data_IF_882547187120
#
_entry.id   IF_882547187120
#
_cell.length_a   1.000
_cell.length_b   1.000
_cell.length_c   1.000
_cell.angle_alpha   90.00
_cell.angle_beta   90.00
_cell.angle_gamma   90.00
#
_symmetry.space_group_name_H-M   'P 1'
#
loop_
_entity.id
_entity.type
_entity.pdbx_description
1 polymer ?
#
# COMPACT_ATOMS: atom_id res chain seq x y z
N UNK A 1 31.88 3.05 -11.10
CA UNK A 1 30.38 3.46 -11.49
C UNK A 1 29.93 1.83 -10.77
N UNK A 2 29.10 2.06 -9.71
CA UNK A 2 28.39 0.18 -9.54
C UNK A 2 26.89 0.41 -10.32
N UNK A 3 26.71 -0.57 -10.69
CA UNK A 3 25.49 -0.79 -11.39
C UNK A 3 24.12 -0.77 -10.45
N UNK A 4 23.21 -0.78 -11.21
CA UNK A 4 21.81 -0.65 -10.18
C UNK A 4 21.72 -1.79 -9.41
N UNK A 5 22.17 -2.91 -10.28
CA UNK A 5 22.07 -4.55 -9.66
C UNK A 5 23.37 -4.46 -8.71
N UNK A 6 24.17 -4.04 -8.76
CA UNK A 6 25.50 -4.13 -7.76
C UNK A 6 25.16 -3.44 -6.45
N UNK A 7 24.22 -1.67 -6.48
CA UNK A 7 24.04 -1.28 -5.28
C UNK A 7 22.41 -2.27 -4.46
N UNK A 8 21.75 -2.87 -5.39
CA UNK A 8 21.13 -3.88 -4.60
C UNK A 8 21.26 -4.80 -3.92
N UNK A 9 22.36 -5.17 -4.47
CA UNK A 9 23.10 -6.54 -3.91
C UNK A 9 24.21 -6.17 -2.77
N UNK A 10 24.15 -5.32 -2.54
CA UNK A 10 25.43 -4.27 -1.14
C UNK A 10 23.98 -4.01 -0.33
N UNK A 11 22.32 -3.82 -0.88
CA UNK A 11 21.54 -3.40 0.06
C UNK A 11 20.77 -4.46 0.92
N UNK A 12 20.90 -5.85 -0.13
CA UNK A 12 20.25 -7.08 0.38
C UNK A 12 21.36 -7.45 1.34
N UNK A 13 22.59 -7.56 1.09
CA UNK A 13 23.89 -8.32 2.03
C UNK A 13 23.56 -7.51 3.20
N UNK A 14 23.10 -6.33 3.39
CA UNK A 14 23.97 -5.72 4.84
C UNK A 14 22.50 -5.87 5.16
N UNK A 15 21.20 -5.73 4.86
CA UNK A 15 19.66 -6.06 5.37
C UNK A 15 19.86 -7.86 5.73
N UNK A 16 21.21 -8.63 5.60
CA UNK A 16 21.11 -9.89 5.68
C UNK A 16 19.82 -11.01 5.11
N UNK A 17 19.48 -10.38 3.85
CA UNK A 17 18.42 -11.37 3.29
C UNK A 17 19.07 -12.75 2.61
N UNK A 18 18.57 -13.32 2.37
CA UNK A 18 19.01 -14.99 1.48
C UNK A 18 18.11 -15.13 0.26
N UNK A 19 18.91 -15.92 -0.30
CA UNK A 19 18.01 -16.85 -1.85
C UNK A 19 17.18 -17.21 -1.37
N UNK A 20 16.44 -17.77 0.25
CA UNK A 20 15.57 -18.61 0.14
C UNK A 20 14.39 -17.52 0.94
N UNK A 21 14.75 -16.30 1.23
CA UNK A 21 13.92 -15.34 1.64
C UNK A 21 12.57 -15.00 0.56
N UNK A 22 10.92 -15.53 0.96
CA UNK A 22 10.20 -14.84 0.11
C UNK A 22 10.13 -13.09 -0.17
N UNK A 23 10.52 -12.94 -1.21
CA UNK A 23 10.63 -11.76 -1.81
C UNK A 23 10.03 -11.14 -2.72
N UNK A 24 9.09 -9.96 -2.61
CA UNK A 24 7.73 -9.42 -3.38
C UNK A 24 8.43 -8.25 -3.92
N UNK A 25 8.48 -8.18 -5.39
CA UNK A 25 8.76 -7.16 -5.92
C UNK A 25 7.81 -6.04 -6.88
N UNK A 26 7.38 -5.03 -6.81
CA UNK A 26 6.65 -4.18 -6.97
C UNK A 26 6.55 -2.93 -7.32
N UNK A 27 5.78 -2.49 -8.42
CA UNK A 27 6.31 -1.25 -9.12
C UNK A 27 5.06 -0.39 -8.47
N UNK A 28 5.46 0.70 -8.13
CA UNK A 28 4.53 2.29 -7.28
C UNK A 28 4.77 3.35 -8.23
N UNK A 29 4.04 3.94 -8.65
CA UNK A 29 4.10 5.30 -9.34
C UNK A 29 3.44 4.67 -10.93
N UNK A 30 2.55 3.97 -10.48
CA UNK A 30 1.60 3.47 -11.64
C UNK A 30 0.26 4.13 -11.45
N UNK A 31 -0.43 4.76 -12.74
CA UNK A 31 -1.23 5.11 -13.08
C UNK A 31 -2.61 3.76 -14.34
N UNK A 32 -3.70 3.43 -13.58
CA UNK A 32 -4.61 2.40 -14.16
C UNK A 32 -5.78 2.92 -13.96
N UNK A 33 -6.20 2.97 -15.75
CA UNK A 33 -7.64 3.55 -16.21
C UNK A 33 -8.57 2.74 -15.60
N UNK A 34 -9.34 3.56 -14.39
CA UNK A 34 -10.87 2.21 -13.62
C UNK A 34 -12.10 2.76 -14.28
N UNK A 35 -12.07 3.47 -15.25
CA UNK A 35 -13.03 4.34 -15.82
C UNK A 35 -13.47 3.47 -17.44
N UNK A 36 -14.79 3.21 -17.39
CA UNK A 36 -14.96 2.85 -18.64
C UNK A 36 -15.55 4.29 -19.64
N UNK A 37 -14.42 4.59 -20.37
CA UNK A 37 -15.00 6.05 -21.27
C UNK A 37 -16.59 5.68 -22.06
N UNK A 38 -16.85 6.33 -22.59
CA UNK A 38 -17.93 6.97 -23.67
C UNK A 38 -17.32 6.44 -24.95
N UNK A 39 -18.11 6.29 -26.37
CA UNK A 39 -18.16 5.88 -27.38
C UNK A 39 -16.87 7.25 -27.74
N UNK A 40 -17.33 8.29 -27.51
CA UNK A 40 -16.52 9.74 -28.18
C UNK A 40 -15.42 10.32 -27.26
N UNK A 41 -15.24 9.48 -26.56
CA UNK A 41 -13.90 9.81 -25.46
C UNK A 41 -12.54 10.02 -26.54
N UNK A 42 -11.71 11.54 -25.66
CA UNK A 42 -10.97 11.95 -26.26
C UNK A 42 -9.58 10.88 -26.23
N UNK A 43 -9.08 10.13 -27.47
CA UNK A 43 -7.47 9.36 -27.08
C UNK A 43 -6.50 10.56 -26.61
N UNK A 44 -6.61 11.24 -26.75
CA UNK A 44 -5.52 12.20 -26.55
C UNK A 44 -5.23 12.44 -25.05
N UNK A 45 -6.60 12.65 -24.52
CA UNK A 45 -6.20 13.17 -22.96
C UNK A 45 -6.73 11.90 -21.97
N UNK A 46 -7.56 10.99 -22.79
CA UNK A 46 -7.85 10.08 -21.55
C UNK A 46 -7.73 8.77 -21.81
N UNK A 47 -7.09 7.75 -20.92
CA UNK A 47 -6.93 6.12 -21.27
C UNK A 47 -7.58 5.37 -21.11
N UNK A 48 -7.81 4.33 -22.29
CA UNK A 48 -8.72 3.71 -22.32
C UNK A 48 -8.91 2.44 -21.08
N UNK A 49 -10.02 1.93 -20.20
CA UNK A 49 -10.06 1.25 -19.68
C UNK A 49 -8.91 -0.21 -19.47
N UNK A 50 -8.81 -0.23 -17.57
CA UNK A 50 -7.63 -1.40 -17.92
C UNK A 50 -6.12 -1.05 -18.46
N UNK A 51 -5.99 -0.21 -18.87
CA UNK A 51 -4.69 0.35 -19.49
C UNK A 51 -3.74 0.37 -18.06
N UNK A 52 -2.50 -0.04 -17.86
CA UNK A 52 -1.52 0.75 -17.15
C UNK A 52 -0.61 1.59 -17.88
N UNK A 53 -0.57 2.67 -17.23
CA UNK A 53 0.91 3.95 -17.49
C UNK A 53 1.41 4.13 -16.54
N UNK A 54 2.79 3.54 -16.58
CA UNK A 54 4.02 3.89 -15.65
C UNK A 54 4.43 4.92 -16.07
N UNK A 55 4.71 5.48 -15.13
CA UNK A 55 5.08 6.78 -15.10
C UNK A 55 7.24 7.29 -14.90
N UNK A 56 7.40 8.73 -15.33
CA UNK A 56 8.92 8.54 -15.44
C UNK A 56 9.60 8.30 -14.60
N UNK A 57 8.87 8.62 -13.31
CA UNK A 57 9.15 9.04 -11.80
C UNK A 57 9.07 7.50 -11.16
N UNK A 58 8.19 6.85 -11.86
CA UNK A 58 7.77 5.34 -11.00
C UNK A 58 9.14 4.57 -11.08
N UNK A 59 8.74 4.07 -9.29
CA UNK A 59 10.01 3.06 -8.38
C UNK A 59 9.56 1.73 -8.02
N UNK A 60 10.44 1.01 -7.57
CA UNK A 60 10.33 -0.53 -7.34
C UNK A 60 10.48 -0.55 -5.54
N UNK A 61 9.32 -1.10 -5.56
CA UNK A 61 9.89 -1.23 -3.84
C UNK A 61 9.51 -2.76 -3.66
N UNK A 62 11.12 -3.21 -3.36
CA UNK A 62 11.35 -4.84 -2.87
C UNK A 62 10.79 -4.57 -1.21
N UNK A 63 10.30 -6.00 -1.25
CA UNK A 63 10.45 -6.06 0.36
C UNK A 63 10.14 -8.02 0.57
N UNK A 64 10.56 -8.35 2.02
CA UNK A 64 10.84 -9.15 2.30
C UNK A 64 9.73 -9.57 3.26
N UNK A 65 9.14 -10.64 2.68
CA UNK A 65 7.99 -11.31 3.22
C UNK A 65 7.99 -12.31 4.46
N UNK A 66 9.55 -12.80 4.24
CA UNK A 66 9.49 -14.04 5.06
C UNK A 66 10.12 -13.61 6.88
N UNK A 67 10.37 -12.10 6.62
CA UNK A 67 10.91 -11.08 7.76
C UNK A 67 9.72 -10.04 8.42
N UNK A 68 8.57 -10.21 7.80
CA UNK A 68 7.75 -9.62 8.31
C UNK A 68 7.01 -9.80 9.33
N UNK A 69 7.06 -9.03 10.38
CA UNK A 69 6.01 -9.55 12.00
C UNK A 69 5.01 -9.26 11.28
N UNK A 70 3.97 -10.63 11.18
CA UNK A 70 2.55 -10.59 10.96
C UNK A 70 2.11 -11.06 12.35
N UNK A 71 2.43 -10.94 13.68
CA UNK A 71 1.79 -10.83 14.71
C UNK A 71 1.16 -9.46 14.57
N UNK A 72 -0.17 -9.35 14.22
CA UNK A 72 -1.04 -8.54 14.19
C UNK A 72 -1.08 -7.99 16.19
N UNK A 73 -1.95 -6.39 16.14
CA UNK A 73 -1.70 -5.68 17.44
C UNK A 73 -2.53 -6.87 18.35
N UNK A 74 -2.61 -7.61 19.32
CA UNK A 74 -3.39 -7.81 20.30
C UNK A 74 -4.15 -7.06 21.43
N UNK A 75 -5.33 -7.53 21.89
CA UNK A 75 -5.79 -6.45 22.72
C UNK A 75 -5.42 -6.18 23.86
N UNK A 76 -5.54 -5.38 24.18
CA UNK A 76 -4.54 -4.22 25.67
C UNK A 76 -4.76 -5.65 26.63
N UNK A 77 -3.70 -6.71 26.92
CA UNK A 77 -4.16 -6.83 28.26
C UNK A 77 -4.91 -6.17 29.90
N UNK A 78 -5.12 -4.75 29.73
CA UNK A 78 -5.28 -4.07 30.76
C UNK A 78 -6.60 -3.59 30.24
N UNK A 79 -7.71 -3.00 31.46
CA UNK A 79 -8.37 -2.01 31.60
C UNK A 79 -8.08 -0.95 30.44
N UNK A 80 -9.02 -0.73 29.19
CA UNK A 80 -8.94 0.19 28.61
C UNK A 80 -9.21 1.21 29.65
N UNK A 81 -7.68 2.42 30.02
CA UNK A 81 -8.46 3.67 30.29
C UNK A 81 -7.88 5.14 29.23
N UNK A 82 -9.04 5.17 28.37
CA UNK A 82 -8.75 6.46 27.68
C UNK A 82 -8.42 8.25 28.29
N UNK A 83 -7.33 8.83 27.98
CA UNK A 83 -7.21 9.77 28.60
C UNK A 83 -8.55 11.20 28.43
N UNK A 84 -9.14 10.24 27.91
CA UNK A 84 -10.51 11.52 27.45
C UNK A 84 -11.78 10.65 27.90
N UNK A 85 -12.52 11.03 28.95
CA UNK A 85 -13.83 10.77 29.30
C UNK A 85 -14.73 9.71 28.10
N UNK A 86 -15.05 9.05 28.06
CA UNK A 86 -15.67 8.12 27.22
C UNK A 86 -17.33 8.70 27.36
N UNK A 87 -17.85 9.66 26.60
CA UNK A 87 -19.41 9.88 26.70
C UNK A 87 -19.90 9.29 25.63
N UNK A 88 -21.29 8.79 26.48
CA UNK A 88 -22.03 7.51 25.59
C UNK A 88 -22.51 8.40 24.51
N UNK A 89 -22.80 7.97 22.81
CA UNK A 89 -23.82 8.80 22.43
C UNK A 89 -24.95 9.08 22.75
N UNK A 90 -25.38 10.13 23.02
CA UNK A 90 -26.93 10.05 23.30
C UNK A 90 -27.66 9.34 21.91
N UNK A 91 -28.03 8.64 22.73
CA UNK A 91 -29.32 7.98 21.90
C UNK A 91 -30.31 9.29 21.38
N UNK A 92 -30.33 9.46 19.96
CA UNK A 92 -31.47 10.21 19.41
C UNK A 92 -32.61 9.21 19.30
N UNK A 93 -33.40 9.17 20.32
CA UNK A 93 -34.92 8.59 20.07
C UNK A 93 -34.98 9.03 18.49
N UNK A 94 -35.45 8.27 17.22
CA UNK A 94 -36.28 8.68 16.34
C UNK A 94 -37.94 8.57 16.64
N UNK A 95 -38.09 9.58 17.79
CA UNK A 95 -39.38 10.12 17.75
C UNK A 95 -40.16 10.31 16.70
N UNK A 96 -40.60 9.65 16.42
CA UNK A 96 -41.81 9.98 14.87
C UNK A 96 -42.36 11.18 15.43
N UNK A 97 -42.61 12.04 14.22
CA UNK A 97 -43.41 13.36 13.60
C UNK A 97 -42.86 13.07 11.73
#
# INVERSE_FOLDING_TARGET
>A
MKTVSGKLSDVIATLGWDCYDDVVVEIGGTVVSGIHQGEDYNKKWATPYGVRKYNKDAFIIISNNSRRDLTGSKPMDREHKPQHPYEPKKEVKKDET
#
